data_IF_623091346320
#
_entry.id   IF_623091346320
#
_cell.length_a   1.000
_cell.length_b   1.000
_cell.length_c   1.000
_cell.angle_alpha   90.00
_cell.angle_beta   90.00
_cell.angle_gamma   90.00
#
_symmetry.space_group_name_H-M   'P 1'
#
loop_
_entity.id
_entity.type
_entity.pdbx_description
1 polymer ?
#
# COMPACT_ATOMS: atom_id res chain seq x y z
N UNK A 1 13.63 13.75 -16.83
CA UNK A 1 13.07 12.88 -15.74
C UNK A 1 13.30 11.71 -16.54
N UNK A 2 13.67 10.82 -14.95
CA UNK A 2 14.30 9.42 -15.56
C UNK A 2 13.13 8.73 -14.69
N UNK A 3 12.28 7.85 -15.15
CA UNK A 3 11.36 7.21 -15.00
C UNK A 3 11.67 6.27 -14.18
N UNK A 4 13.03 5.91 -14.13
CA UNK A 4 13.67 4.77 -13.01
C UNK A 4 13.44 5.34 -11.65
N UNK A 5 13.35 6.53 -11.42
CA UNK A 5 13.56 6.95 -10.25
C UNK A 5 11.99 6.91 -9.27
N UNK A 6 10.91 6.21 -9.98
CA UNK A 6 9.61 6.11 -9.78
C UNK A 6 9.53 4.66 -8.88
N UNK A 7 10.69 3.88 -9.59
CA UNK A 7 11.09 2.70 -8.36
C UNK A 7 11.54 2.49 -6.96
N UNK A 8 12.07 3.47 -7.55
CA UNK A 8 12.64 3.87 -5.52
C UNK A 8 11.97 3.75 -4.07
N UNK A 9 12.63 3.45 -3.07
CA UNK A 9 12.05 2.84 -1.72
C UNK A 9 11.47 4.25 -1.17
N UNK A 10 10.42 4.16 -0.50
CA UNK A 10 9.49 4.88 -0.14
C UNK A 10 9.09 4.34 1.34
N UNK A 11 9.30 5.27 2.04
CA UNK A 11 8.82 5.09 3.80
C UNK A 11 7.61 4.43 3.47
N UNK A 12 7.52 3.34 4.50
CA UNK A 12 6.35 2.58 4.14
C UNK A 12 5.61 2.20 5.89
N UNK A 13 4.62 1.77 5.65
CA UNK A 13 3.81 1.36 6.86
C UNK A 13 3.52 0.41 6.83
N UNK A 14 2.64 -0.17 8.45
CA UNK A 14 2.24 -1.86 8.73
C UNK A 14 0.94 -1.74 8.88
N UNK A 15 0.33 -2.48 8.46
CA UNK A 15 -1.50 -3.10 9.01
C UNK A 15 -1.55 -4.41 8.55
N UNK A 16 -2.70 -4.29 9.90
CA UNK A 16 -3.12 -6.32 9.65
C UNK A 16 -3.89 -6.22 8.36
N UNK A 17 -3.20 -7.35 8.40
CA UNK A 17 -4.06 -7.69 6.83
C UNK A 17 -5.04 -9.33 6.98
N UNK A 18 -4.99 -9.96 7.91
CA UNK A 18 -5.45 -10.67 8.63
C UNK A 18 -5.10 -12.04 9.68
N UNK A 19 -6.20 -12.22 10.52
CA UNK A 19 -6.14 -12.29 12.17
C UNK A 19 -7.15 -13.84 11.95
N UNK A 20 -5.75 -15.23 12.31
CA UNK A 20 -6.44 -16.72 12.11
C UNK A 20 -5.69 -17.40 13.05
N UNK A 21 -6.56 -18.14 13.81
CA UNK A 21 -5.60 -19.05 14.45
C UNK A 21 -4.74 -18.11 15.86
N UNK A 22 -5.26 -17.39 16.05
CA UNK A 22 -4.10 -16.67 17.49
C UNK A 22 -3.12 -15.55 16.53
N UNK A 23 -2.88 -15.53 15.32
CA UNK A 23 -2.08 -14.76 14.24
C UNK A 23 -2.31 -14.06 13.80
N UNK A 24 -1.92 -12.91 13.45
CA UNK A 24 -1.99 -11.83 12.91
C UNK A 24 -0.72 -11.39 11.85
N UNK A 25 -1.33 -11.83 10.73
CA UNK A 25 -0.63 -11.31 9.31
C UNK A 25 -0.32 -10.04 9.23
N UNK A 26 0.51 -9.21 9.32
CA UNK A 26 0.67 -8.15 8.63
C UNK A 26 1.61 -7.52 7.28
N UNK A 27 1.10 -6.66 6.54
CA UNK A 27 1.60 -6.36 4.98
C UNK A 27 1.91 -5.24 5.37
N UNK A 28 3.50 -4.68 4.35
CA UNK A 28 4.16 -3.08 4.08
C UNK A 28 2.81 -2.46 3.17
N UNK A 29 2.26 -1.41 3.41
CA UNK A 29 1.49 -0.33 2.80
C UNK A 29 2.13 0.94 2.36
N UNK A 30 2.01 1.72 1.19
CA UNK A 30 2.13 3.13 0.84
C UNK A 30 0.77 3.39 0.85
N UNK A 31 0.10 4.45 0.83
CA UNK A 31 -0.88 5.35 0.61
C UNK A 31 -1.09 5.69 -1.09
N UNK A 32 -2.34 6.10 -1.42
CA UNK A 32 -2.28 7.17 -2.61
C UNK A 32 -1.72 8.18 -2.57
N UNK A 33 -1.65 8.82 -1.57
CA UNK A 33 -0.78 10.19 -1.49
C UNK A 33 0.83 10.01 -1.52
N UNK A 34 1.12 8.86 -1.11
CA UNK A 34 2.73 8.73 -1.57
C UNK A 34 2.83 8.21 -2.67
N UNK A 35 2.46 7.76 -3.51
CA UNK A 35 2.15 8.00 -4.80
C UNK A 35 2.43 8.73 -5.56
N UNK A 36 0.90 10.03 -5.45
CA UNK A 36 0.68 11.51 -5.71
C UNK A 36 2.00 11.34 -5.70
N UNK A 37 2.65 12.13 -4.64
CA UNK A 37 3.98 12.61 -3.98
C UNK A 37 5.06 12.42 -4.78
N UNK A 38 5.59 10.78 -5.58
CA UNK A 38 6.89 10.77 -6.18
C UNK A 38 6.22 10.66 -7.46
N UNK A 39 4.89 10.82 -7.97
CA UNK A 39 4.63 11.22 -9.48
C UNK A 39 5.20 12.47 -9.47
N UNK A 40 4.65 13.71 -8.65
CA UNK A 40 5.17 14.77 -8.56
C UNK A 40 6.45 15.30 -8.57
N UNK A 41 7.54 14.57 -7.73
CA UNK A 41 8.75 14.54 -7.92
C UNK A 41 9.60 14.50 -8.99
N UNK A 42 8.78 13.17 -9.30
CA UNK A 42 9.98 12.66 -10.59
C UNK A 42 9.50 12.96 -11.87
N UNK A 43 8.11 12.93 -12.26
CA UNK A 43 7.53 13.57 -13.59
C UNK A 43 7.05 15.02 -13.49
N UNK A 44 7.06 15.78 -12.84
CA UNK A 44 6.58 17.51 -12.47
C UNK A 44 4.58 17.04 -12.19
N UNK A 45 3.79 17.68 -11.62
CA UNK A 45 2.57 17.84 -11.07
C UNK A 45 1.73 17.58 -12.88
N UNK A 46 2.33 18.41 -13.67
CA UNK A 46 1.74 18.85 -14.94
C UNK A 46 1.93 17.81 -15.48
N UNK A 47 3.16 16.55 -15.62
CA UNK A 47 3.45 15.34 -16.41
C UNK A 47 2.75 14.34 -15.52
N UNK A 48 1.57 14.57 -15.54
CA UNK A 48 0.99 12.49 -15.05
C UNK A 48 -0.49 13.12 -14.93
N UNK A 49 -1.31 12.48 -15.15
CA UNK A 49 -2.61 12.12 -14.85
C UNK A 49 -3.52 11.21 -14.37
N UNK A 50 -4.37 10.72 -13.75
CA UNK A 50 -5.12 9.76 -13.64
C UNK A 50 -6.33 9.64 -14.06
N UNK A 51 -7.22 8.59 -14.34
CA UNK A 51 -8.24 8.65 -15.28
C UNK A 51 -9.05 7.23 -14.15
N UNK A 52 -10.59 7.21 -14.34
CA UNK A 52 -11.31 5.82 -13.83
C UNK A 52 -12.15 5.78 -14.87
N UNK A 53 -12.49 4.43 -15.20
CA UNK A 53 -13.68 3.75 -16.16
C UNK A 53 -14.29 2.52 -15.56
N UNK A 54 -15.04 2.18 -16.28
CA UNK A 54 -15.63 0.81 -15.45
C UNK A 54 -15.97 -0.18 -16.93
N UNK A 55 -15.40 -1.02 -17.18
CA UNK A 55 -15.39 -2.46 -17.99
C UNK A 55 -15.80 -3.26 -17.40
N UNK A 56 -16.81 -3.79 -18.18
CA UNK A 56 -17.20 -5.06 -17.52
C UNK A 56 -17.67 -5.27 -16.00
N UNK A 57 -18.42 -4.08 -15.67
CA UNK A 57 -18.29 -3.58 -14.59
C UNK A 57 -17.42 -3.64 -12.87
N UNK A 58 -16.31 -3.70 -14.10
CA UNK A 58 -14.89 -3.09 -12.93
C UNK A 58 -14.71 -2.19 -12.97
N UNK A 59 -13.88 -1.39 -11.38
CA UNK A 59 -13.71 -0.10 -11.60
C UNK A 59 -11.99 -0.31 -12.32
N UNK A 60 -11.47 0.48 -13.47
CA UNK A 60 -10.16 0.46 -13.64
C UNK A 60 -9.64 1.49 -13.47
N UNK A 61 -8.72 2.05 -13.27
CA UNK A 61 -7.76 3.01 -13.13
C UNK A 61 -6.62 3.28 -14.31
N UNK A 62 -6.42 4.36 -15.34
CA UNK A 62 -5.54 4.04 -15.75
C UNK A 62 -4.29 5.63 -14.97
N UNK A 63 -3.27 5.58 -15.16
CA UNK A 63 -2.11 6.64 -14.88
C UNK A 63 -1.45 7.01 -16.31
N UNK A 64 -1.82 8.14 -16.41
CA UNK A 64 -0.40 8.84 -18.28
C UNK A 64 0.44 9.35 -17.46
N UNK A 65 1.67 9.25 -18.10
CA UNK A 65 2.37 9.85 -18.02
C UNK A 65 3.04 10.61 -19.32
N UNK A 66 3.62 12.02 -19.41
CA UNK A 66 4.00 12.35 -20.31
C UNK A 66 5.55 12.47 -20.71
N UNK A 67 5.45 11.55 -21.69
CA UNK A 67 6.96 10.74 -22.23
C UNK A 67 7.17 11.04 -23.12
N UNK A 68 8.28 11.75 -23.48
CA UNK A 68 8.84 12.19 -24.74
C UNK A 68 8.13 13.35 -25.21
N UNK A 69 6.80 13.25 -26.63
CA UNK A 69 5.66 14.12 -27.22
C UNK A 69 4.29 13.41 -26.97
N UNK A 70 4.21 12.26 -26.13
CA UNK A 70 2.97 12.27 -26.27
C UNK A 70 2.89 11.44 -24.70
N UNK A 71 1.35 10.96 -24.10
CA UNK A 71 1.09 10.90 -23.21
C UNK A 71 0.94 9.21 -23.41
N UNK A 72 1.34 8.19 -22.14
CA UNK A 72 1.68 7.01 -22.10
C UNK A 72 0.83 6.34 -21.07
N UNK A 73 -0.51 5.78 -21.13
CA UNK A 73 -0.83 5.33 -20.00
C UNK A 73 -0.90 3.76 -19.63
N UNK A 74 -1.22 3.20 -18.51
CA UNK A 74 -1.17 2.34 -17.81
C UNK A 74 -2.27 2.38 -16.88
N UNK A 75 -2.85 0.56 -17.04
CA UNK A 75 -4.01 0.69 -16.01
C UNK A 75 -4.05 -0.50 -15.42
N UNK A 76 -5.02 -0.51 -14.25
CA UNK A 76 -5.15 -1.65 -13.74
C UNK A 76 -6.69 -1.52 -12.95
N UNK A 77 -7.22 -2.48 -12.73
CA UNK A 77 -8.39 -2.34 -11.40
C UNK A 77 -8.02 -2.81 -10.28
N UNK A 78 -9.01 -2.26 -9.38
CA UNK A 78 -8.65 -2.81 -7.72
C UNK A 78 -9.55 -4.28 -7.00
N UNK A 79 -8.85 -4.44 -6.16
CA UNK A 79 -9.72 -6.30 -5.77
C UNK A 79 -10.91 -5.89 -6.02
N UNK A 80 -12.13 -6.85 -6.52
CA UNK A 80 -13.21 -6.84 -5.85
C UNK A 80 -13.83 -6.62 -5.36
N UNK A 81 -13.02 -6.88 -3.96
CA UNK A 81 -13.79 -7.79 -2.29
C UNK A 81 -14.58 -6.49 -2.31
N UNK A 82 -15.66 -6.54 -2.00
CA UNK A 82 -16.26 -5.53 -1.19
C UNK A 82 -16.25 -4.44 -1.37
N UNK A 83 -17.22 -3.73 -1.25
CA UNK A 83 -18.04 -3.20 -1.71
C UNK A 83 -18.06 -2.11 -0.78
N UNK A 84 -17.27 -1.85 0.70
CA UNK A 84 -17.44 -0.99 1.22
C UNK A 84 -16.62 0.16 0.84
N UNK A 85 -16.31 0.27 0.31
CA UNK A 85 -15.42 -0.32 -0.95
C UNK A 85 -15.76 0.00 -2.09
N UNK A 86 -16.39 1.51 -1.93
CA UNK A 86 -15.80 2.36 -3.29
C UNK A 86 -14.90 3.13 -2.85
N UNK A 87 -14.41 3.79 -1.72
CA UNK A 87 -13.33 4.48 -1.38
C UNK A 87 -11.84 3.47 -1.54
N UNK A 88 -12.26 2.38 -0.81
CA UNK A 88 -11.08 1.45 -0.69
C UNK A 88 -10.53 1.04 -2.06
N UNK A 89 -12.04 0.74 -2.95
CA UNK A 89 -11.31 0.46 -4.25
C UNK A 89 -10.92 1.30 -5.32
N UNK A 90 -11.26 2.75 -5.25
CA UNK A 90 -10.60 3.73 -6.11
C UNK A 90 -9.28 4.22 -5.66
N UNK A 91 -9.10 4.01 -4.62
CA UNK A 91 -7.57 3.96 -3.86
C UNK A 91 -6.72 2.82 -4.62
N UNK A 92 -7.46 1.47 -4.27
CA UNK A 92 -6.49 0.77 -4.33
C UNK A 92 -6.28 0.53 -5.98
N UNK A 93 -7.24 0.42 -7.11
CA UNK A 93 -6.77 0.67 -8.08
C UNK A 93 -6.05 1.40 -8.53
N UNK A 94 -5.98 2.64 -7.95
CA UNK A 94 -4.72 3.56 -8.57
C UNK A 94 -3.34 3.18 -7.89
N UNK A 95 -3.52 2.85 -7.03
CA UNK A 95 -1.73 2.44 -6.33
C UNK A 95 -1.78 1.20 -7.45
N UNK A 96 -2.53 0.40 -7.85
CA UNK A 96 -1.96 -0.66 -8.63
C UNK A 96 -1.80 -0.19 -10.14
N UNK A 97 -2.30 0.91 -10.96
CA UNK A 97 -1.85 0.83 -12.09
C UNK A 97 -0.29 1.97 -11.83
N UNK A 98 -0.31 2.69 -10.41
CA UNK A 98 0.89 3.08 -10.36
C UNK A 98 1.78 1.79 -9.86
N UNK A 99 1.38 0.87 -9.48
CA UNK A 99 2.99 0.02 -9.30
C UNK A 99 3.30 -0.29 -10.75
N UNK A 100 2.41 -0.47 -12.11
CA UNK A 100 2.83 -0.88 -13.23
C UNK A 100 3.89 0.03 -14.27
N UNK A 101 4.03 1.42 -13.36
CA UNK A 101 4.66 2.32 -13.93
C UNK A 101 6.42 2.01 -12.54
N UNK A 102 6.23 1.59 -12.05
CA UNK A 102 7.38 0.91 -10.79
C UNK A 102 6.97 1.43 -9.17
N UNK A 103 6.14 2.37 -9.07
CA UNK A 103 5.79 2.97 -7.63
C UNK A 103 5.22 1.76 -7.07
N UNK A 104 6.01 1.45 -6.15
CA UNK A 104 5.61 0.59 -4.68
C UNK A 104 6.09 -1.01 -5.17
N UNK A 105 6.38 -1.24 -6.13
CA UNK A 105 6.93 -2.73 -6.17
C UNK A 105 8.07 -3.24 -5.04
N UNK A 106 8.80 -2.14 -5.09
CA UNK A 106 9.17 -2.72 -3.68
C UNK A 106 8.71 -3.43 -2.35
N UNK A 107 7.64 -3.55 -2.17
CA UNK A 107 6.41 -3.77 -1.40
C UNK A 107 6.50 -5.16 -1.00
N UNK A 108 6.92 -5.55 -2.41
CA UNK A 108 6.68 -7.03 -3.38
C UNK A 108 7.82 -8.02 -2.57
N UNK A 109 8.93 -7.53 -2.53
CA UNK A 109 9.88 -8.35 -2.18
C UNK A 109 10.26 -7.68 0.04
N UNK A 110 8.76 -7.64 0.34
CA UNK A 110 8.94 -7.24 1.73
C UNK A 110 8.16 -8.18 2.59
N UNK A 111 9.22 -9.17 3.01
CA UNK A 111 8.01 -10.34 3.79
C UNK A 111 6.85 -9.89 4.83
N UNK A 112 5.79 -10.85 4.72
CA UNK A 112 4.84 -10.40 5.83
C UNK A 112 5.78 -11.03 7.00
N UNK A 113 5.03 -10.10 8.00
CA UNK A 113 5.09 -9.77 9.69
C UNK A 113 4.17 -10.41 10.20
N UNK A 114 4.38 -11.88 11.04
CA UNK A 114 3.43 -12.20 11.64
C UNK A 114 3.21 -12.34 13.49
N UNK A 115 2.34 -11.71 13.71
CA UNK A 115 2.84 -11.79 15.36
C UNK A 115 1.59 -12.20 15.58
N UNK A 116 1.93 -12.09 17.26
CA UNK A 116 1.25 -12.99 18.17
C UNK A 116 -0.40 -12.29 18.51
N UNK A 117 -1.43 -12.82 18.43
CA UNK A 117 -2.75 -11.84 18.93
C UNK A 117 -3.03 -11.87 20.37
N UNK A 118 -3.53 -11.01 20.84
CA UNK A 118 -4.76 -10.99 21.79
C UNK A 118 -5.84 -10.44 21.85
N UNK A 119 -7.05 -10.87 22.73
CA UNK A 119 -8.14 -10.36 22.29
C UNK A 119 -8.55 -9.19 23.30
N UNK A 120 -9.03 -7.97 23.17
CA UNK A 120 -9.82 -6.92 24.58
C UNK A 120 -10.78 -6.65 23.86
N UNK A 121 -12.05 -6.65 24.76
CA UNK A 121 -13.25 -6.79 24.78
C UNK A 121 -13.88 -7.27 23.05
N UNK A 122 -13.99 -8.22 23.40
CA UNK A 122 -14.11 -9.19 22.16
C UNK A 122 -13.63 -9.31 20.39
N UNK A 123 -12.51 -8.42 20.53
CA UNK A 123 -11.95 -8.08 19.43
C UNK A 123 -10.26 -8.99 19.29
N UNK A 124 -10.05 -8.96 18.38
CA UNK A 124 -8.32 -9.87 18.07
C UNK A 124 -7.67 -8.63 17.76
N UNK A 125 -6.14 -8.43 18.19
CA UNK A 125 -5.39 -7.43 18.25
C UNK A 125 -4.45 -7.63 17.89
N UNK A 126 -3.14 -7.24 17.21
CA UNK A 126 -1.88 -7.76 17.73
C UNK A 126 -1.22 -7.24 18.76
N UNK A 127 -0.19 -8.47 19.21
CA UNK A 127 0.29 -7.93 20.68
C UNK A 127 1.68 -7.78 21.03
N UNK A 128 2.10 -7.23 21.52
CA UNK A 128 3.59 -6.98 21.40
C UNK A 128 4.19 -7.99 22.86
N UNK A 129 4.30 -9.06 23.01
CA UNK A 129 4.74 -9.81 24.34
C UNK A 129 5.96 -8.88 24.82
N UNK A 130 7.24 -8.71 23.93
CA UNK A 130 8.23 -7.15 24.48
C UNK A 130 8.12 -6.56 25.86
N UNK A 131 6.62 -6.09 25.36
CA UNK A 131 6.50 -5.01 25.98
C UNK A 131 5.24 -5.22 26.85
N UNK A 132 4.60 -6.34 26.45
CA UNK A 132 3.27 -6.83 27.31
C UNK A 132 2.45 -5.69 26.99
N UNK A 133 2.28 -5.26 25.80
CA UNK A 133 1.22 -4.27 25.11
C UNK A 133 0.57 -4.71 23.84
N UNK A 134 -1.23 -4.43 23.85
CA UNK A 134 -1.90 -4.58 22.96
C UNK A 134 -1.45 -3.58 21.92
N UNK A 135 -1.51 -3.90 20.48
CA UNK A 135 -1.33 -2.63 19.56
C UNK A 135 -3.04 -2.40 19.07
N UNK A 136 -3.31 -1.51 19.22
CA UNK A 136 -4.08 -0.46 18.91
C UNK A 136 -4.56 0.06 17.78
N UNK A 137 -3.50 0.65 17.12
CA UNK A 137 -3.63 1.67 16.34
C UNK A 137 -2.11 1.67 15.14
N UNK A 138 -2.57 1.67 13.81
CA UNK A 138 -1.07 1.70 12.93
C UNK A 138 0.13 2.63 13.34
N UNK A 139 0.27 3.73 13.95
CA UNK A 139 1.41 4.01 14.32
C UNK A 139 2.32 3.43 14.84
N UNK A 140 1.15 2.62 16.24
CA UNK A 140 1.97 1.73 17.15
C UNK A 140 2.75 0.38 16.50
N UNK A 141 1.72 0.12 15.55
CA UNK A 141 1.80 -1.03 15.05
C UNK A 141 3.34 -0.81 14.02
N UNK A 142 3.05 0.25 12.71
CA UNK A 142 4.69 0.28 12.66
C UNK A 142 6.13 0.35 13.27
N UNK A 143 5.59 1.23 14.89
CA UNK A 143 6.83 1.33 14.99
C UNK A 143 7.32 -0.03 16.11
N UNK A 144 6.28 -0.78 15.88
CA UNK A 144 6.82 -2.15 16.55
C UNK A 144 7.32 -3.02 15.92
N UNK A 145 6.75 -3.09 14.33
CA UNK A 145 7.22 -4.18 13.35
C UNK A 145 8.50 -3.73 13.05
N UNK A 146 8.81 -2.26 12.80
CA UNK A 146 10.35 -1.98 12.58
C UNK A 146 11.38 -2.08 13.29
N UNK A 147 10.48 -1.88 14.51
CA UNK A 147 11.92 -2.09 15.94
C UNK A 147 11.91 -4.18 15.99
N UNK A 148 11.03 -4.59 15.57
CA UNK A 148 11.31 -6.20 15.58
C UNK A 148 12.47 -6.34 14.74
N UNK A 149 11.92 -5.36 13.22
CA UNK A 149 13.08 -6.04 12.46
C UNK A 149 14.08 -5.77 12.26
N UNK A 150 14.22 -4.81 13.13
CA UNK A 150 15.90 -4.25 13.09
C UNK A 150 16.62 -5.02 14.55
N UNK A 151 16.12 -5.32 15.03
CA UNK A 151 16.54 -6.00 16.72
C UNK A 151 16.04 -7.75 16.58
N UNK A 152 15.85 -7.94 15.43
CA UNK A 152 16.14 -9.46 14.92
C UNK A 152 16.47 -10.28 14.12
N UNK A 153 18.00 -9.96 14.26
CA UNK A 153 19.52 -10.20 13.00
C UNK A 153 19.51 -11.66 13.52
#
# INVERSE_FOLDING_TARGET
MNLEDLKKELPYKWRVQSTRYGKTTCVAYIDARDCMDILDEVCGPENWQSMFYEENGLLFCKVGIFVGECWVWKSDTGSESNVEKDKGHVSDAFKRACVKWGIGRFLYRLSLQTLTTKQYKGKDYPYAPEKDKIIFDGDTLTKYINWKIKNNK
#
